data_IF_993651447541
#
_entry.id   IF_993651447541
#
_cell.length_a   1.000
_cell.length_b   1.000
_cell.length_c   1.000
_cell.angle_alpha   90.00
_cell.angle_beta   90.00
_cell.angle_gamma   90.00
#
_symmetry.space_group_name_H-M   'P 1'
#
loop_
_entity.id
_entity.type
_entity.pdbx_description
1 polymer ?
#
# COMPACT_ATOMS: atom_id res chain seq x y z
N UNK A 1 -11.23 -19.28 24.86
CA UNK A 1 -10.21 -18.87 24.35
C UNK A 1 -8.51 -19.70 24.34
N UNK A 2 -8.25 -20.01 25.34
CA UNK A 2 -6.95 -21.14 25.57
C UNK A 2 -6.96 -23.12 24.46
N UNK A 3 -8.38 -23.34 24.69
CA UNK A 3 -8.71 -24.72 23.48
C UNK A 3 -8.60 -24.21 21.85
N UNK A 4 -9.21 -23.22 22.06
CA UNK A 4 -9.58 -23.09 20.69
C UNK A 4 -8.60 -22.45 19.95
N UNK A 5 -7.59 -21.91 20.77
CA UNK A 5 -5.86 -21.24 20.35
C UNK A 5 -5.09 -22.75 20.00
N UNK A 6 -5.21 -23.28 21.08
CA UNK A 6 -4.69 -24.94 21.19
C UNK A 6 -5.25 -25.63 19.85
N UNK A 7 -6.21 -25.86 19.23
CA UNK A 7 -6.78 -26.15 18.42
C UNK A 7 -6.40 -25.54 17.03
N UNK A 8 -6.26 -24.37 17.00
CA UNK A 8 -5.75 -23.50 15.68
C UNK A 8 -4.35 -23.80 15.61
N UNK A 9 -3.68 -24.07 16.73
CA UNK A 9 -1.87 -24.68 16.36
C UNK A 9 -1.77 -25.96 16.31
N UNK A 10 -2.92 -26.47 16.82
CA UNK A 10 -2.76 -28.38 16.09
C UNK A 10 -3.17 -28.75 14.37
N UNK A 11 -3.94 -27.59 14.31
CA UNK A 11 -4.70 -27.56 12.61
C UNK A 11 -3.27 -27.02 11.77
N UNK A 12 -2.94 -26.23 12.03
CA UNK A 12 -2.23 -25.30 11.09
C UNK A 12 -0.24 -26.16 11.19
N UNK A 13 -0.10 -27.08 12.34
CA UNK A 13 0.46 -28.07 12.22
C UNK A 13 0.30 -29.06 11.67
N UNK A 14 -0.75 -29.43 11.78
CA UNK A 14 -1.35 -30.92 10.84
C UNK A 14 -1.22 -30.24 8.89
N UNK A 15 -1.60 -29.17 8.85
CA UNK A 15 -1.60 -28.50 7.59
C UNK A 15 0.00 -28.53 7.07
N UNK A 16 1.04 -27.91 8.09
CA UNK A 16 1.90 -27.74 7.91
C UNK A 16 2.69 -29.37 7.84
N UNK A 17 2.64 -30.30 8.56
CA UNK A 17 2.52 -31.93 7.70
C UNK A 17 2.16 -32.12 6.73
N UNK A 18 0.78 -32.13 5.92
CA UNK A 18 0.42 -32.48 4.92
C UNK A 18 1.27 -31.76 3.34
N UNK A 19 1.79 -30.66 3.96
CA UNK A 19 2.21 -30.25 2.87
C UNK A 19 3.68 -30.58 2.71
N UNK A 20 4.27 -30.59 3.89
CA UNK A 20 5.76 -31.67 3.88
C UNK A 20 5.51 -33.03 3.05
N UNK A 21 4.36 -33.86 3.85
CA UNK A 21 4.31 -35.33 3.63
C UNK A 21 2.91 -35.46 2.53
N UNK A 22 2.70 -35.45 1.33
CA UNK A 22 1.43 -35.71 0.96
C UNK A 22 1.09 -36.80 0.78
N UNK A 23 -0.38 -37.20 0.99
CA UNK A 23 -0.70 -38.69 1.09
C UNK A 23 -1.02 -39.17 0.09
N UNK A 24 -0.91 -38.46 -1.07
CA UNK A 24 -1.02 -39.08 -2.39
C UNK A 24 0.41 -38.24 -3.03
N UNK A 25 0.91 -39.38 -3.78
CA UNK A 25 2.24 -38.63 -5.02
C UNK A 25 1.25 -38.51 -6.37
N UNK A 26 0.66 -36.75 -6.03
CA UNK A 26 0.06 -36.54 -7.36
C UNK A 26 1.13 -35.78 -8.55
N UNK A 27 0.90 -36.10 -9.87
CA UNK A 27 1.93 -35.80 -10.37
C UNK A 27 2.47 -34.13 -10.39
N UNK A 28 3.48 -33.87 -9.80
CA UNK A 28 3.69 -32.17 -9.09
C UNK A 28 3.48 -31.27 -10.36
N UNK A 29 3.53 -31.46 -11.52
CA UNK A 29 3.76 -30.47 -12.64
C UNK A 29 2.42 -29.28 -12.76
N UNK A 30 0.86 -30.34 -11.89
CA UNK A 30 -0.06 -29.49 -12.45
C UNK A 30 -0.77 -29.90 -11.24
N UNK A 31 -0.50 -30.18 -9.76
CA UNK A 31 -1.32 -30.24 -8.36
C UNK A 31 -0.02 -30.57 -7.33
N UNK A 32 -0.20 -28.46 -6.89
CA UNK A 32 0.11 -28.24 -5.61
C UNK A 32 -0.41 -28.99 -4.46
N UNK A 33 0.18 -29.73 -3.44
CA UNK A 33 -0.45 -30.00 -2.22
C UNK A 33 -0.80 -29.37 -1.15
N UNK A 34 -1.32 -28.33 -1.97
CA UNK A 34 -1.40 -26.99 -0.49
C UNK A 34 -2.97 -27.35 0.18
N UNK A 35 -3.37 -28.00 1.37
CA UNK A 35 -4.57 -27.82 2.12
C UNK A 35 -5.15 -27.01 1.84
N UNK A 36 -6.02 -26.65 0.50
CA UNK A 36 -7.06 -25.51 0.94
C UNK A 36 -7.90 -25.57 0.86
N UNK A 37 -9.02 -26.79 1.28
CA UNK A 37 -9.80 -26.86 2.54
C UNK A 37 -10.20 -26.71 3.58
N UNK A 38 -8.79 -27.08 3.58
CA UNK A 38 -8.64 -26.63 5.51
C UNK A 38 -8.20 -25.88 5.94
N UNK A 39 -6.80 -24.91 5.27
CA UNK A 39 -7.20 -23.50 5.63
C UNK A 39 -8.39 -22.62 4.79
N UNK A 40 -9.20 -22.80 4.37
CA UNK A 40 -10.17 -22.10 3.63
C UNK A 40 -11.03 -22.29 5.03
N UNK A 41 -11.39 -23.55 5.81
CA UNK A 41 -12.35 -23.54 6.63
C UNK A 41 -11.85 -22.57 7.96
N UNK A 42 -10.54 -22.81 8.25
CA UNK A 42 -9.89 -21.87 9.23
C UNK A 42 -10.12 -20.38 9.17
N UNK A 43 -10.07 -19.92 8.07
CA UNK A 43 -10.38 -18.81 7.76
C UNK A 43 -11.89 -18.49 7.68
N UNK A 44 -12.41 -18.82 7.43
CA UNK A 44 -14.13 -19.18 7.69
C UNK A 44 -14.61 -18.80 8.87
N UNK A 45 -13.88 -19.57 9.89
CA UNK A 45 -13.96 -19.72 11.33
C UNK A 45 -13.43 -18.52 11.91
N UNK A 46 -12.36 -18.02 11.65
CA UNK A 46 -11.58 -17.11 11.71
C UNK A 46 -12.27 -15.73 11.82
N UNK A 47 -13.03 -15.80 10.56
CA UNK A 47 -13.97 -14.82 9.83
C UNK A 47 -15.63 -15.01 10.28
N UNK A 48 -15.35 -15.30 11.79
CA UNK A 48 -17.14 -15.19 11.91
C UNK A 48 -17.67 -13.86 12.18
N UNK A 49 -18.89 -14.41 11.53
CA UNK A 49 -20.08 -13.09 11.63
C UNK A 49 -20.90 -12.43 13.04
N UNK A 50 -20.56 -13.72 14.01
CA UNK A 50 -20.70 -13.96 15.36
C UNK A 50 -20.53 -13.47 16.20
N UNK A 51 -19.48 -13.47 16.66
CA UNK A 51 -17.84 -14.29 17.44
C UNK A 51 -16.78 -12.85 16.86
N UNK A 52 -16.53 -12.21 17.77
CA UNK A 52 -15.28 -11.71 17.99
C UNK A 52 -13.85 -12.43 18.30
N UNK A 53 -13.44 -12.86 16.82
CA UNK A 53 -12.63 -13.57 16.96
C UNK A 53 -10.88 -12.76 16.74
N UNK A 54 -10.98 -11.61 17.43
CA UNK A 54 -9.90 -10.73 16.88
C UNK A 54 -8.60 -11.09 17.85
N UNK A 55 -8.72 -11.72 18.64
CA UNK A 55 -7.50 -12.34 19.81
C UNK A 55 -6.87 -13.80 18.81
N UNK A 56 -7.75 -14.57 18.43
CA UNK A 56 -7.71 -15.60 17.65
C UNK A 56 -6.83 -15.31 16.23
N UNK A 57 -7.41 -14.46 15.45
CA UNK A 57 -6.65 -13.70 14.59
C UNK A 57 -5.19 -13.11 14.83
N UNK A 58 -4.87 -12.37 15.85
CA UNK A 58 -3.47 -12.06 16.12
C UNK A 58 -2.71 -13.11 16.73
N UNK A 59 -3.32 -14.25 17.52
CA UNK A 59 -2.77 -15.41 17.46
C UNK A 59 -2.26 -15.95 16.18
N UNK A 60 -2.91 -16.00 15.13
CA UNK A 60 -2.85 -16.26 13.38
C UNK A 60 -2.04 -16.10 12.84
N UNK A 61 -1.65 -14.82 13.40
CA UNK A 61 -0.44 -14.13 12.60
C UNK A 61 1.04 -14.46 12.58
N UNK A 62 1.91 -15.28 13.44
CA UNK A 62 2.54 -15.99 13.30
C UNK A 62 2.99 -16.84 12.02
N UNK A 63 1.33 -17.17 12.10
CA UNK A 63 1.84 -18.39 10.51
C UNK A 63 1.36 -17.34 8.60
N UNK A 64 0.99 -16.47 9.61
CA UNK A 64 0.96 -15.30 8.22
C UNK A 64 2.20 -14.76 7.38
N UNK A 65 3.68 -15.26 8.61
CA UNK A 65 4.84 -15.06 7.74
C UNK A 65 5.14 -16.25 6.99
N UNK A 66 4.40 -17.23 5.92
CA UNK A 66 4.52 -17.92 5.67
C UNK A 66 3.85 -17.38 4.16
N UNK A 67 4.46 -17.62 3.09
CA UNK A 67 3.93 -16.94 1.68
C UNK A 67 2.64 -17.19 0.84
N UNK A 68 2.58 -18.65 1.35
CA UNK A 68 1.61 -19.42 0.46
C UNK A 68 0.48 -19.46 1.51
N UNK A 69 0.66 -19.64 2.79
CA UNK A 69 -0.42 -19.57 3.74
C UNK A 69 -1.36 -17.83 3.33
N UNK A 70 -0.47 -16.46 3.08
CA UNK A 70 -0.85 -15.67 3.12
C UNK A 70 -1.79 -15.18 1.86
N UNK A 71 -1.20 -15.70 0.80
CA UNK A 71 -1.74 -15.56 -0.56
C UNK A 71 -3.33 -16.57 -0.37
N UNK A 72 -3.19 -17.16 0.36
CA UNK A 72 -4.58 -18.36 0.36
C UNK A 72 -5.53 -17.85 1.03
N UNK A 73 -4.80 -17.26 2.47
CA UNK A 73 -6.02 -16.78 3.27
C UNK A 73 -6.75 -15.76 2.80
N UNK A 74 -5.68 -14.48 2.18
CA UNK A 74 -6.20 -13.53 1.17
C UNK A 74 -7.16 -13.58 0.16
N UNK A 75 -7.39 -14.45 -0.41
CA UNK A 75 -7.85 -15.09 -1.23
C UNK A 75 -9.13 -15.78 -1.21
N UNK A 76 -9.53 -16.33 0.52
CA UNK A 76 -10.46 -16.87 0.88
C UNK A 76 -11.16 -15.62 1.64
N UNK A 77 -10.52 -14.55 1.42
CA UNK A 77 -11.41 -13.12 2.41
C UNK A 77 -13.06 -12.84 1.19
N UNK A 78 -14.00 -13.04 1.78
CA UNK A 78 -15.06 -12.70 1.16
C UNK A 78 -15.89 -11.83 1.05
N UNK A 79 -16.23 -10.85 -0.31
CA UNK A 79 -16.55 -9.63 -0.15
C UNK A 79 -18.36 -9.41 0.27
N UNK A 80 -18.34 -10.09 2.02
CA UNK A 80 -19.59 -10.00 2.31
C UNK A 80 -19.34 -8.92 3.81
N UNK A 81 -19.19 -7.88 3.74
CA UNK A 81 -18.72 -7.01 4.69
C UNK A 81 -19.78 -6.39 5.33
N UNK A 82 -21.04 -6.70 5.50
CA UNK A 82 -22.34 -5.89 5.63
C UNK A 82 -22.51 -6.21 7.87
N UNK A 83 -21.89 -6.72 7.98
CA UNK A 83 -21.94 -7.18 9.49
C UNK A 83 -20.83 -6.39 10.12
N UNK A 84 -21.11 -5.77 11.23
CA UNK A 84 -19.52 -5.25 12.12
C UNK A 84 -18.70 -6.10 12.80
N UNK A 85 -19.07 -7.14 13.36
CA UNK A 85 -18.27 -7.90 13.70
C UNK A 85 -17.34 -8.86 13.08
N UNK A 86 -18.43 -9.26 11.51
CA UNK A 86 -17.13 -9.91 10.23
C UNK A 86 -16.09 -8.82 10.33
N UNK A 87 -16.61 -7.40 9.72
CA UNK A 87 -15.95 -6.56 9.88
C UNK A 87 -14.63 -5.78 10.79
N UNK A 88 -15.03 -6.00 11.78
CA UNK A 88 -13.77 -6.00 12.95
C UNK A 88 -12.66 -7.20 12.49
N UNK A 89 -12.72 -8.68 12.86
CA UNK A 89 -12.19 -9.68 12.46
C UNK A 89 -11.84 -9.43 10.52
N UNK A 90 -12.22 -9.41 9.84
CA UNK A 90 -11.27 -8.96 8.51
C UNK A 90 -10.50 -8.04 8.87
N UNK A 91 -10.71 -6.59 9.62
CA UNK A 91 -9.73 -5.87 9.44
C UNK A 91 -9.02 -6.09 10.26
N UNK A 92 -8.99 -6.67 11.18
CA UNK A 92 -7.65 -7.12 12.22
C UNK A 92 -6.73 -8.42 11.48
N UNK A 93 -7.47 -9.30 10.81
CA UNK A 93 -6.66 -10.19 10.25
C UNK A 93 -5.83 -9.10 8.57
N UNK A 94 -6.40 -8.61 7.87
CA UNK A 94 -5.71 -7.64 6.89
C UNK A 94 -4.57 -6.65 7.67
N UNK A 95 -4.89 -6.25 8.65
CA UNK A 95 -3.53 -5.34 9.78
C UNK A 95 -2.71 -6.17 9.96
N UNK A 96 -2.91 -7.40 10.68
CA UNK A 96 -1.63 -8.33 10.59
C UNK A 96 -1.13 -8.41 9.32
N UNK A 97 -1.57 -8.96 8.30
CA UNK A 97 -0.85 -9.25 6.76
C UNK A 97 0.25 -7.69 6.46
N UNK A 98 -0.34 -6.54 6.72
CA UNK A 98 0.22 -5.33 6.33
C UNK A 98 1.17 -5.26 7.05
N UNK A 99 1.71 -5.92 8.18
CA UNK A 99 2.49 -5.84 9.67
C UNK A 99 3.50 -6.55 8.80
N UNK A 100 3.37 -7.33 8.14
CA UNK A 100 4.28 -8.31 7.51
C UNK A 100 4.94 -7.83 6.26
N UNK A 101 4.20 -7.21 5.03
CA UNK A 101 4.50 -6.87 3.79
C UNK A 101 5.72 -5.89 3.61
N UNK A 102 5.45 -4.77 4.82
CA UNK A 102 6.31 -3.79 4.73
C UNK A 102 7.77 -4.63 5.37
N UNK A 103 8.09 -6.05 5.82
CA UNK A 103 10.01 -6.67 6.27
C UNK A 103 10.15 -7.34 4.88
N UNK A 104 8.73 -7.31 4.10
CA UNK A 104 9.03 -8.46 2.78
C UNK A 104 9.79 -7.90 1.69
N UNK A 105 9.95 -6.17 1.87
CA UNK A 105 10.44 -5.53 1.00
C UNK A 105 11.96 -5.47 1.07
N UNK A 106 13.19 -5.89 2.11
CA UNK A 106 14.28 -5.91 2.31
C UNK A 106 14.70 -7.64 2.15
N UNK A 107 14.00 -8.30 2.09
CA UNK A 107 14.55 -9.67 1.92
C UNK A 107 14.49 -10.23 0.74
N UNK A 108 15.84 -10.06 -0.07
CA UNK A 108 16.00 -10.39 -1.67
C UNK A 108 16.72 -11.53 -1.66
N UNK A 109 17.04 -12.66 -0.26
CA UNK A 109 17.01 -14.52 0.02
C UNK A 109 15.72 -14.18 0.98
N UNK A 110 15.51 -15.60 -0.18
CA UNK A 110 14.08 -16.64 0.56
C UNK A 110 14.63 -17.50 0.71
N UNK A 111 14.99 -18.08 2.65
CA UNK A 111 15.39 -19.32 2.88
C UNK A 111 13.83 -20.33 2.64
N UNK A 112 14.19 -21.32 2.43
CA UNK A 112 12.94 -22.54 2.52
C UNK A 112 12.16 -22.74 3.27
N UNK A 113 12.22 -22.25 4.22
CA UNK A 113 11.79 -21.92 5.66
C UNK A 113 10.49 -21.12 5.82
N UNK A 114 10.29 -20.18 5.01
CA UNK A 114 9.10 -19.59 4.57
C UNK A 114 7.77 -19.80 3.77
N UNK A 115 7.99 -21.26 3.36
CA UNK A 115 6.32 -22.01 3.11
C UNK A 115 6.39 -23.12 4.41
N UNK A 116 4.87 -23.22 4.10
CA UNK A 116 4.38 -24.35 4.54
C UNK A 116 4.55 -25.73 3.69
N UNK A 117 4.76 -25.65 2.66
CA UNK A 117 5.30 -26.85 1.91
C UNK A 117 6.74 -26.52 1.20
N UNK A 118 7.04 -27.83 0.52
CA UNK A 118 8.31 -28.40 -0.49
C UNK A 118 7.99 -28.43 -1.67
N UNK A 119 8.14 -27.68 -2.26
CA UNK A 119 8.71 -27.92 -3.39
C UNK A 119 9.62 -28.31 -4.25
N UNK A 120 9.63 -29.57 -4.50
CA UNK A 120 10.27 -30.44 -4.89
C UNK A 120 10.91 -30.52 -6.09
N UNK A 121 10.87 -29.51 -6.66
CA UNK A 121 11.20 -29.04 -8.85
C UNK A 121 12.69 -28.89 -8.21
N UNK A 122 13.57 -29.77 -8.74
CA UNK A 122 15.22 -28.46 -9.43
C UNK A 122 15.15 -28.42 -10.77
N UNK A 123 13.46 -27.17 -10.79
CA UNK A 123 13.91 -26.59 -11.56
C UNK A 123 14.41 -25.31 -11.13
N UNK A 124 15.72 -24.76 -11.88
CA UNK A 124 16.24 -23.56 -11.52
C UNK A 124 15.43 -22.01 -12.01
N UNK A 125 13.90 -22.56 -12.46
CA UNK A 125 13.08 -21.43 -12.30
C UNK A 125 12.27 -21.64 -11.48
N UNK A 126 12.72 -20.51 -10.51
CA UNK A 126 12.11 -19.80 -9.42
C UNK A 126 10.73 -19.66 -9.89
N UNK A 127 10.25 -20.78 -8.88
CA UNK A 127 8.83 -21.04 -8.66
C UNK A 127 7.67 -19.18 -9.00
N UNK A 128 7.72 -19.06 -10.81
CA UNK A 128 7.05 -17.98 -10.69
C UNK A 128 5.33 -18.20 -10.69
N UNK A 129 5.12 -17.74 -9.43
CA UNK A 129 4.24 -16.76 -8.95
C UNK A 129 4.05 -15.56 -8.74
N UNK A 130 4.39 -15.07 -10.17
CA UNK A 130 4.62 -13.23 -10.30
C UNK A 130 3.57 -12.55 -10.67
N UNK A 131 2.34 -13.07 -10.93
CA UNK A 131 0.80 -12.15 -11.15
C UNK A 131 0.22 -12.26 -10.09
N UNK A 132 -0.28 -12.80 -9.13
CA UNK A 132 -1.44 -12.78 -8.65
C UNK A 132 -1.47 -12.50 -7.15
N UNK A 133 0.24 -12.09 -6.26
CA UNK A 133 0.20 -11.91 -5.02
C UNK A 133 -0.20 -10.51 -5.04
N UNK A 134 0.08 -9.43 -5.82
CA UNK A 134 -0.08 -8.08 -5.83
C UNK A 134 -2.11 -8.38 -5.85
N UNK A 135 -2.69 -9.60 -6.05
CA UNK A 135 -4.23 -9.05 -6.74
C UNK A 135 -4.75 -9.47 -5.67
N UNK A 136 -4.65 -10.26 -4.78
CA UNK A 136 -5.09 -10.94 -3.81
C UNK A 136 -5.38 -9.85 -2.69
N UNK A 137 -3.64 -9.20 -2.14
CA UNK A 137 -4.21 -8.66 -1.21
C UNK A 137 -4.85 -7.08 -1.54
N UNK A 138 -5.17 -6.90 -2.99
CA UNK A 138 -5.20 -5.79 -3.44
C UNK A 138 -7.17 -5.82 -3.22
N UNK A 139 -7.61 -7.15 -3.95
CA UNK A 139 -8.94 -7.10 -3.79
C UNK A 139 -9.48 -7.49 -2.89
N UNK A 140 -9.17 -8.08 -1.90
CA UNK A 140 -9.09 -8.31 -0.14
C UNK A 140 -9.55 -6.74 0.50
N UNK A 141 -8.21 -5.90 0.12
CA UNK A 141 -8.56 -4.39 0.49
C UNK A 141 -9.70 -4.15 0.14
N UNK A 142 -9.82 -4.12 -1.46
CA UNK A 142 -10.96 -3.12 -2.02
C UNK A 142 -11.82 -3.21 -1.89
N UNK A 143 -12.34 -4.78 -1.63
CA UNK A 143 -13.38 -5.71 -1.11
C UNK A 143 -14.14 -5.14 0.25
N UNK A 144 -13.25 -5.23 0.97
CA UNK A 144 -13.35 -4.49 2.39
C UNK A 144 -13.64 -3.04 2.32
N UNK A 145 -13.25 -2.31 1.42
CA UNK A 145 -13.59 -0.63 1.92
C UNK A 145 -14.38 -0.08 0.69
N UNK A 146 -14.62 -1.33 0.36
CA UNK A 146 -16.32 -1.18 -0.96
C UNK A 146 -17.74 -0.70 -0.03
N UNK A 147 -17.48 -1.33 1.24
CA UNK A 147 -18.88 -0.98 1.90
C UNK A 147 -18.57 -0.12 2.96
N UNK A 148 -19.72 0.56 3.19
CA UNK A 148 -19.80 1.94 4.55
C UNK A 148 -19.10 0.91 5.83
N UNK A 149 -18.16 1.08 5.95
CA UNK A 149 -17.26 0.84 7.62
C UNK A 149 -18.03 1.79 8.98
N UNK A 150 -17.74 1.12 10.20
CA UNK A 150 -18.27 1.96 10.97
C UNK A 150 -17.32 2.57 11.47
N UNK A 151 -17.50 4.18 12.04
CA UNK A 151 -16.72 5.54 12.83
C UNK A 151 -15.57 5.15 12.98
N UNK A 152 -15.75 3.93 14.32
CA UNK A 152 -14.71 3.42 14.63
C UNK A 152 -13.88 3.13 13.88
N UNK A 153 -14.09 2.38 12.78
CA UNK A 153 -12.70 1.51 11.64
C UNK A 153 -12.88 2.89 10.90
N UNK A 154 -13.31 3.77 10.66
CA UNK A 154 -12.67 4.52 9.66
C UNK A 154 -11.55 4.92 10.16
N UNK A 155 -11.69 5.90 11.41
CA UNK A 155 -10.13 6.00 12.12
C UNK A 155 -9.17 4.75 11.98
N UNK A 156 -9.04 3.89 12.72
CA UNK A 156 -7.90 2.88 12.42
C UNK A 156 -7.43 2.92 10.76
N UNK A 157 -8.41 2.70 9.78
CA UNK A 157 -8.13 2.27 8.66
C UNK A 157 -7.34 3.44 7.86
N UNK A 158 -7.61 5.22 7.82
CA UNK A 158 -6.81 5.87 7.68
C UNK A 158 -5.37 6.19 8.57
N UNK A 159 -5.60 5.63 9.65
CA UNK A 159 -3.77 5.42 9.85
C UNK A 159 -2.82 4.90 9.38
N UNK A 160 -3.49 3.58 9.04
CA UNK A 160 -2.58 2.79 8.23
C UNK A 160 -3.16 2.69 6.56
N UNK A 161 -3.83 3.75 5.75
CA UNK A 161 -4.10 3.82 4.72
C UNK A 161 -2.91 4.11 3.59
N UNK A 162 -2.56 5.29 4.33
CA UNK A 162 -1.47 5.72 3.69
C UNK A 162 0.35 5.06 3.45
N UNK A 163 0.70 4.89 4.82
CA UNK A 163 1.75 3.88 5.09
C UNK A 163 2.29 2.26 4.81
N UNK A 164 0.72 2.05 4.36
CA UNK A 164 1.14 0.29 4.54
C UNK A 164 -0.14 -0.04 3.26
N UNK A 165 -1.23 0.29 2.94
CA UNK A 165 -2.27 -0.28 2.15
C UNK A 165 -2.04 0.35 0.72
N UNK A 166 -1.91 1.90 0.64
CA UNK A 166 -2.05 2.70 -0.73
C UNK A 166 -0.14 2.11 -1.32
N UNK A 167 0.89 1.99 -0.49
CA UNK A 167 1.85 1.57 -1.58
C UNK A 167 2.02 -0.38 -1.90
N UNK A 168 1.10 -1.12 -1.81
CA UNK A 168 0.88 -2.10 -2.24
C UNK A 168 -0.41 -2.50 -3.29
N UNK A 169 -1.35 -1.05 -3.63
CA UNK A 169 -2.51 -1.17 -4.25
C UNK A 169 -1.87 -1.05 -5.79
N UNK A 170 -2.43 -1.10 -6.70
CA UNK A 170 -1.93 -0.93 -8.45
C UNK A 170 -2.63 0.52 -8.43
N UNK A 171 -2.96 1.24 -9.83
CA UNK A 171 -3.16 2.96 -9.58
C UNK A 171 -4.48 2.98 -9.81
N UNK A 172 -4.86 2.02 -10.11
CA UNK A 172 -6.28 2.21 -11.19
C UNK A 172 -7.33 1.68 -10.19
N UNK A 173 -7.32 0.57 -8.88
CA UNK A 173 -7.39 0.32 -7.20
C UNK A 173 -7.61 1.53 -6.35
N UNK A 174 -6.45 2.33 -6.07
CA UNK A 174 -6.84 3.50 -5.76
C UNK A 174 -7.12 4.75 -6.38
N UNK A 175 -7.89 4.70 -7.28
CA UNK A 175 -8.70 5.51 -7.79
C UNK A 175 -10.51 5.25 -7.08
N UNK A 176 -10.78 4.14 -6.96
CA UNK A 176 -11.86 3.56 -6.10
C UNK A 176 -11.96 3.02 -5.19
N UNK A 177 -10.65 3.16 -4.59
CA UNK A 177 -10.58 3.49 -3.11
C UNK A 177 -11.04 5.04 -2.90
N UNK A 178 -10.34 5.79 -3.43
CA UNK A 178 -10.55 7.24 -3.08
C UNK A 178 -11.97 8.05 -3.42
N UNK A 179 -12.73 7.39 -4.64
CA UNK A 179 -13.86 7.71 -4.47
C UNK A 179 -15.02 7.01 -3.81
N UNK A 180 -14.55 6.20 -2.88
CA UNK A 180 -15.86 5.66 -2.29
C UNK A 180 -15.34 6.38 -0.87
N UNK A 181 -14.44 6.80 -0.15
CA UNK A 181 -14.06 7.75 0.71
C UNK A 181 -14.43 9.21 0.35
N UNK A 182 -14.84 9.64 -0.76
CA UNK A 182 -15.38 10.94 -1.55
C UNK A 182 -16.34 11.01 -1.27
N UNK A 183 -17.31 9.88 -1.28
CA UNK A 183 -18.99 9.81 -1.31
C UNK A 183 -19.48 9.58 -0.06
N UNK A 184 -18.22 9.43 0.98
CA UNK A 184 -19.03 8.75 2.11
C UNK A 184 -18.98 10.07 3.32
N UNK A 185 -19.83 10.53 4.34
CA UNK A 185 -20.13 11.59 5.17
C UNK A 185 -19.29 11.29 6.20
N UNK A 186 -18.04 11.35 5.93
CA UNK A 186 -16.68 11.54 7.04
C UNK A 186 -16.67 12.62 7.81
N UNK A 187 -16.77 13.25 9.02
CA UNK A 187 -16.19 14.11 9.40
C UNK A 187 -15.16 14.57 9.33
N UNK A 188 -15.15 15.80 8.46
CA UNK A 188 -13.96 16.77 7.77
C UNK A 188 -12.52 16.66 8.83
N UNK A 189 -12.36 16.57 9.88
CA UNK A 189 -10.84 16.15 10.66
C UNK A 189 -10.43 14.90 10.02
N UNK A 190 -11.11 13.79 9.50
CA UNK A 190 -10.89 12.52 9.16
C UNK A 190 -10.17 13.02 7.97
N UNK A 191 -11.03 13.76 6.90
CA UNK A 191 -10.81 14.18 5.45
C UNK A 191 -9.54 14.71 5.42
N UNK A 192 -9.36 15.93 6.77
CA UNK A 192 -7.86 16.44 6.42
C UNK A 192 -6.89 15.55 7.10
N UNK A 193 -7.04 14.40 7.90
CA UNK A 193 -5.98 13.91 8.13
C UNK A 193 -5.72 13.04 7.31
N UNK A 194 -6.33 12.24 5.95
CA UNK A 194 -6.17 11.52 4.83
C UNK A 194 -5.42 12.56 4.27
N UNK A 195 -5.65 13.99 4.02
CA UNK A 195 -5.03 14.53 2.99
C UNK A 195 -3.84 14.61 2.93
N UNK A 196 -3.59 15.19 4.54
CA UNK A 196 -2.47 15.26 5.20
C UNK A 196 -1.77 13.86 5.21
N UNK A 197 -2.12 12.77 5.68
CA UNK A 197 -1.33 11.68 5.31
C UNK A 197 -0.50 11.48 3.46
N UNK A 198 -1.48 11.54 2.89
CA UNK A 198 -1.41 11.17 1.03
C UNK A 198 -0.13 12.30 0.67
N UNK A 199 -0.14 13.83 1.98
CA UNK A 199 0.61 14.80 0.83
C UNK A 199 2.27 14.65 1.46
N UNK A 200 2.03 13.51 2.65
CA UNK A 200 3.47 12.79 3.37
C UNK A 200 4.10 11.57 2.29
N UNK A 201 3.00 10.73 1.78
CA UNK A 201 3.38 10.02 1.05
C UNK A 201 3.98 10.60 -0.43
N UNK A 202 3.25 11.55 -0.62
CA UNK A 202 3.88 12.45 -1.90
C UNK A 202 5.11 12.72 -1.74
N UNK A 203 5.85 12.74 -0.99
CA UNK A 203 7.10 13.61 -0.18
C UNK A 203 7.95 12.56 -0.76
N UNK A 204 7.80 11.06 -0.82
CA UNK A 204 8.74 9.86 -0.50
C UNK A 204 8.36 8.51 -2.01
N UNK A 205 7.48 9.47 -2.53
CA UNK A 205 7.11 8.59 -3.79
C UNK A 205 7.16 9.12 -5.17
N UNK A 206 7.08 8.34 -6.33
CA UNK A 206 7.48 8.45 -7.53
C UNK A 206 7.30 9.14 -8.37
N UNK A 207 7.87 9.96 -9.40
CA UNK A 207 7.19 10.87 -9.98
C UNK A 207 5.52 10.76 -11.24
N UNK A 208 5.94 9.06 -11.13
CA UNK A 208 4.26 8.76 -12.02
C UNK A 208 3.40 8.76 -11.03
N UNK A 209 3.62 8.47 -9.45
CA UNK A 209 2.25 8.07 -8.38
C UNK A 209 2.17 10.03 -7.80
N UNK A 210 3.50 11.07 -8.29
CA UNK A 210 2.83 12.15 -7.41
C UNK A 210 2.34 13.01 -8.50
N UNK A 211 2.09 12.16 -9.72
CA UNK A 211 1.04 13.33 -10.91
C UNK A 211 -0.77 12.23 -10.58
N UNK A 212 -0.74 11.14 -9.74
CA UNK A 212 -2.23 10.79 -9.39
C UNK A 212 -2.28 11.25 -8.02
N UNK A 213 -1.14 11.23 -6.92
CA UNK A 213 -1.61 12.10 -5.62
C UNK A 213 -2.41 13.28 -5.62
N UNK A 214 -1.48 13.73 -6.34
CA UNK A 214 -1.80 15.67 -6.21
C UNK A 214 -2.75 16.17 -6.69
N UNK A 215 -3.54 16.02 -8.09
CA UNK A 215 -5.06 15.82 -8.68
C UNK A 215 -6.08 15.19 -7.22
N UNK A 216 -5.68 14.48 -6.79
CA UNK A 216 -6.49 13.54 -5.69
C UNK A 216 -6.46 14.09 -4.70
N UNK A 217 -5.71 14.92 -4.00
CA UNK A 217 -5.30 15.62 -2.68
C UNK A 217 -6.52 17.07 -3.29
N UNK A 218 -5.72 17.60 -4.26
CA UNK A 218 -7.28 19.13 -4.78
C UNK A 218 -8.57 18.45 -4.73
N UNK A 219 -8.71 17.06 -5.35
CA UNK A 219 -10.42 17.07 -5.34
C UNK A 219 -11.03 16.89 -4.35
N UNK A 220 -10.17 16.30 -3.00
CA UNK A 220 -10.93 16.05 -1.67
C UNK A 220 -11.09 17.20 -1.16
N UNK A 221 -9.76 18.60 -1.26
CA UNK A 221 -10.04 20.03 -0.79
C UNK A 221 -11.29 20.48 -1.40
N UNK A 222 -11.41 20.20 -2.41
CA UNK A 222 -12.55 20.69 -3.45
C UNK A 222 -13.95 20.09 -3.24
N UNK A 223 -14.25 18.84 -2.64
CA UNK A 223 -15.48 18.38 -2.30
C UNK A 223 -15.84 19.16 -0.71
N UNK A 224 -14.70 19.18 0.40
CA UNK A 224 -14.54 19.46 1.64
C UNK A 224 -13.98 20.71 1.70
N UNK A 225 -14.94 22.14 1.49
CA UNK A 225 -14.36 22.78 1.41
C UNK A 225 -14.10 23.72 3.17
N UNK A 226 -14.12 22.90 4.46
CA UNK A 226 -13.60 23.25 5.44
C UNK A 226 -12.28 22.68 5.87
N UNK A 227 -11.54 21.83 4.94
CA UNK A 227 -10.14 21.48 4.58
C UNK A 227 -9.63 22.56 4.23
N UNK A 228 -9.71 23.76 3.37
CA UNK A 228 -9.26 24.63 2.39
C UNK A 228 -7.88 25.66 3.87
N UNK A 229 -8.04 24.99 5.07
CA UNK A 229 -7.26 25.84 6.40
C UNK A 229 -6.31 24.56 6.22
N UNK A 230 -5.98 23.59 5.58
CA UNK A 230 -4.62 23.10 5.14
C UNK A 230 -3.81 23.75 4.23
N UNK A 231 -4.51 24.88 3.18
CA UNK A 231 -3.49 24.84 2.13
C UNK A 231 -3.57 26.26 2.79
N UNK A 232 -4.37 27.20 3.65
CA UNK A 232 -4.36 28.86 3.87
C UNK A 232 -4.88 28.68 5.23
N UNK A 233 -4.09 29.13 6.17
CA UNK A 233 -4.27 29.01 7.28
C UNK A 233 -4.83 30.83 7.50
N UNK A 234 -5.82 31.45 7.59
CA UNK A 234 -5.97 32.90 7.86
C UNK A 234 -5.61 33.61 8.97
N UNK A 235 -5.96 32.75 10.14
CA UNK A 235 -5.73 32.96 11.42
C UNK A 235 -4.69 32.49 11.88
N UNK A 236 -3.81 31.82 11.73
CA UNK A 236 -2.28 30.99 12.37
C UNK A 236 -1.69 31.54 13.02
N UNK A 237 -2.18 30.74 14.74
CA UNK A 237 -1.39 30.87 15.65
C UNK A 237 0.11 30.04 15.61
N UNK A 238 0.88 30.01 16.05
CA UNK A 238 1.90 29.69 15.72
C UNK A 238 2.20 28.63 16.98
N UNK A 239 1.91 26.84 16.39
CA UNK A 239 2.44 26.09 16.67
C UNK A 239 1.53 25.26 18.10
N UNK A 240 0.53 24.52 17.01
CA UNK A 240 0.06 23.37 17.94
C UNK A 240 -0.84 21.98 16.88
N UNK A 241 0.56 21.78 16.50
CA UNK A 241 0.30 20.43 15.53
C UNK A 241 0.81 19.48 16.67
N UNK A 242 -0.96 18.72 17.54
CA UNK A 242 -1.18 18.10 18.23
C UNK A 242 -0.89 16.57 17.36
N UNK A 243 -0.25 16.66 15.97
CA UNK A 243 -0.14 15.37 15.27
C UNK A 243 1.20 14.73 15.30
N UNK A 244 1.35 14.03 15.90
CA UNK A 244 3.03 13.30 15.76
C UNK A 244 2.55 12.38 15.32
N UNK A 245 3.29 12.39 14.31
CA UNK A 245 3.94 11.60 13.11
C UNK A 245 5.08 12.24 12.41
N UNK A 246 5.93 11.90 13.85
CA UNK A 246 7.62 12.28 13.01
C UNK A 246 7.49 13.46 12.70
N UNK A 247 8.06 14.67 13.44
CA UNK A 247 9.10 15.73 13.19
C UNK A 247 9.38 15.54 11.68
N UNK A 248 9.09 16.53 10.72
CA UNK A 248 9.68 16.26 9.66
C UNK A 248 10.17 18.20 9.35
N UNK A 249 10.75 18.43 8.84
CA UNK A 249 11.26 19.95 8.15
C UNK A 249 10.54 20.39 7.45
N UNK A 250 9.65 21.92 7.61
CA UNK A 250 8.54 21.98 6.98
C UNK A 250 9.40 22.93 5.74
N UNK A 251 10.57 22.52 5.23
CA UNK A 251 11.37 22.40 3.95
C UNK A 251 10.92 21.73 2.66
N UNK A 252 10.80 20.20 3.31
CA UNK A 252 10.06 19.60 2.41
C UNK A 252 9.23 19.36 1.68
N UNK A 253 7.92 20.07 1.71
CA UNK A 253 6.80 20.58 1.32
C UNK A 253 6.95 21.65 0.16
N UNK A 254 8.53 22.38 0.25
CA UNK A 254 8.60 23.49 -0.76
C UNK A 254 9.51 22.11 -1.76
N UNK A 255 9.69 20.92 -1.61
CA UNK A 255 10.78 20.03 -2.09
C UNK A 255 9.58 19.86 -4.16
N UNK A 256 7.96 19.46 -3.65
CA UNK A 256 7.48 19.01 -4.73
C UNK A 256 6.91 20.53 -5.49
N UNK A 257 7.21 21.29 -4.91
CA UNK A 257 6.71 22.84 -6.23
C UNK A 257 8.23 22.75 -6.77
N UNK A 258 9.46 22.44 -6.35
CA UNK A 258 10.81 22.54 -6.90
C UNK A 258 10.80 20.99 -7.46
N UNK A 259 10.46 20.23 -7.57
CA UNK A 259 10.41 18.63 -8.12
C UNK A 259 11.46 18.90 -9.58
N UNK A 260 11.94 17.91 -9.98
CA UNK A 260 12.84 17.93 -10.55
C UNK A 260 12.35 17.44 -12.33
N UNK A 261 10.84 16.81 -12.03
CA UNK A 261 9.90 16.43 -13.43
C UNK A 261 9.16 18.07 -13.55
N UNK A 262 9.04 18.63 -14.29
CA UNK A 262 8.43 19.53 -14.85
C UNK A 262 6.48 19.24 -14.88
N UNK A 263 6.12 18.41 -15.20
CA UNK A 263 4.90 18.18 -15.37
C UNK A 263 4.31 18.00 -13.76
N UNK A 264 5.28 17.19 -12.65
CA UNK A 264 4.85 17.10 -11.42
C UNK A 264 5.28 18.71 -10.51
N UNK A 265 5.93 19.58 -10.94
CA UNK A 265 6.18 20.33 -10.29
C UNK A 265 4.93 21.36 -10.81
N UNK A 266 4.49 21.41 -12.25
CA UNK A 266 3.41 22.16 -13.02
C UNK A 266 1.96 21.77 -12.04
N UNK A 267 2.08 20.70 -12.31
CA UNK A 267 0.85 19.88 -11.04
C UNK A 267 0.42 20.39 -9.88
N UNK A 268 1.98 20.45 -8.94
CA UNK A 268 1.95 21.22 -7.70
C UNK A 268 2.41 22.48 -7.48
N UNK A 269 2.11 23.19 -8.44
CA UNK A 269 1.53 24.67 -8.36
C UNK A 269 0.47 25.09 -8.73
N UNK A 270 -0.16 23.62 -9.23
CA UNK A 270 -2.18 24.15 -9.34
C UNK A 270 -2.38 24.73 -7.89
N UNK A 271 -1.91 23.90 -6.31
CA UNK A 271 -2.08 24.47 -5.58
C UNK A 271 -2.38 25.98 -5.41
N UNK A 272 -1.42 26.84 -5.61
CA UNK A 272 -1.79 28.19 -5.55
C UNK A 272 -2.26 29.11 -6.42
N UNK A 273 -3.09 28.46 -6.85
CA UNK A 273 -4.00 28.91 -8.00
C UNK A 273 -5.89 28.73 -7.01
N UNK A 274 -6.37 29.51 -7.13
CA UNK A 274 -7.71 29.17 -6.50
C UNK A 274 -8.54 27.68 -7.16
N UNK A 275 -8.88 27.10 -6.82
CA UNK A 275 -9.65 25.76 -6.87
C UNK A 275 -10.76 26.17 -7.22
N UNK A 276 -10.93 25.62 -8.81
CA UNK A 276 -12.17 25.56 -9.33
C UNK A 276 -13.29 24.79 -8.63
N UNK A 277 -14.60 24.68 -8.64
CA UNK A 277 -15.42 24.08 -8.27
C UNK A 277 -16.01 22.56 -8.66
N UNK A 278 -15.23 22.40 -10.27
CA UNK A 278 -15.36 21.04 -10.75
C UNK A 278 -14.41 20.36 -10.71
N UNK A 279 -14.86 19.12 -10.72
CA UNK A 279 -13.58 17.79 -10.22
C UNK A 279 -12.20 18.07 -11.37
N UNK A 280 -11.04 17.46 -11.01
CA UNK A 280 -10.27 17.11 -12.21
C UNK A 280 -10.93 15.55 -12.67
N UNK A 281 -10.77 15.01 -13.86
CA UNK A 281 -11.08 13.27 -14.13
C UNK A 281 -9.31 13.41 -14.43
N UNK A 282 -9.19 12.30 -13.36
CA UNK A 282 -8.38 11.83 -13.30
C UNK A 282 -7.72 10.29 -14.01
N UNK A 283 -8.63 9.72 -14.70
CA UNK A 283 -8.64 8.62 -15.40
C UNK A 283 -7.46 8.33 -15.87
N UNK A 284 -7.71 9.50 -16.94
CA UNK A 284 -5.96 9.40 -18.07
C UNK A 284 -5.01 9.83 -17.87
N UNK A 285 -4.70 10.02 -16.37
CA UNK A 285 -3.59 10.06 -15.26
C UNK A 285 -3.42 8.71 -14.66
N UNK A 286 -4.06 8.22 -14.47
CA UNK A 286 -4.27 6.75 -13.48
C UNK A 286 -3.63 5.61 -14.05
N UNK A 287 -3.75 5.51 -15.63
CA UNK A 287 -3.42 4.31 -16.50
C UNK A 287 -1.88 4.60 -16.94
N UNK A 288 -1.12 6.00 -16.68
CA UNK A 288 0.22 6.25 -16.97
C UNK A 288 0.79 5.03 -15.97
N UNK A 289 2.15 4.33 -16.46
CA UNK A 289 3.44 4.04 -16.04
C UNK A 289 4.36 4.49 -15.84
N UNK A 290 5.56 4.92 -15.09
CA UNK A 290 6.14 5.54 -15.42
C UNK A 290 6.99 5.28 -16.82
N UNK A 291 6.94 4.30 -17.30
CA UNK A 291 7.63 3.28 -18.48
C UNK A 291 6.88 4.44 -19.73
N UNK A 292 5.72 4.55 -19.12
CA UNK A 292 5.09 5.11 -21.06
C UNK A 292 5.28 6.92 -20.66
N UNK A 293 5.36 7.12 -19.37
CA UNK A 293 5.97 8.88 -19.06
C UNK A 293 7.39 8.93 -19.83
N UNK A 294 8.11 8.23 -19.87
CA UNK A 294 9.49 8.32 -20.52
C UNK A 294 9.40 8.38 -21.61
N UNK A 295 8.74 7.08 -22.58
CA UNK A 295 8.56 7.32 -23.65
C UNK A 295 7.73 8.68 -24.80
N UNK A 296 6.92 8.99 -23.50
CA UNK A 296 6.16 10.64 -23.62
C UNK A 296 7.55 11.69 -23.69
N UNK A 297 8.40 11.29 -22.95
CA UNK A 297 9.67 11.97 -22.64
C UNK A 297 10.52 11.78 -23.98
N UNK A 298 10.50 10.97 -24.66
CA UNK A 298 11.44 10.50 -25.18
C UNK A 298 11.16 11.04 -26.76
N UNK A 299 9.63 11.10 -27.03
CA UNK A 299 8.98 11.53 -28.08
C UNK A 299 8.95 12.85 -28.07
N UNK A 300 9.12 13.60 -27.25
CA UNK A 300 8.91 15.13 -27.04
C UNK A 300 10.27 15.89 -27.59
N UNK A 301 11.06 15.58 -29.12
CA UNK A 301 12.16 16.14 -29.42
C UNK A 301 11.78 17.72 -29.29
N UNK A 302 13.05 18.21 -27.89
CA UNK A 302 13.10 19.64 -27.74
C UNK A 302 14.51 20.07 -27.84
N UNK A 303 14.69 21.43 -28.94
CA UNK A 303 16.09 21.90 -28.72
C UNK A 303 16.71 21.69 -27.36
N UNK A 304 17.70 21.26 -27.39
CA UNK A 304 18.43 20.84 -25.85
C UNK A 304 19.53 22.16 -25.62
N UNK A 305 19.13 23.36 -25.05
CA UNK A 305 20.12 24.14 -24.78
C UNK A 305 21.76 23.50 -24.20
N UNK A 306 23.00 23.92 -24.86
CA UNK A 306 24.25 23.12 -23.98
C UNK A 306 24.98 24.43 -22.95
N UNK A 307 24.86 23.97 -22.17
CA UNK A 307 26.00 25.00 -21.16
C UNK A 307 26.88 24.59 -21.90
N UNK A 308 27.93 25.69 -21.49
CA UNK A 308 29.78 25.15 -21.68
C UNK A 308 30.24 25.35 -20.24
N UNK A 309 30.55 24.00 -19.73
CA UNK A 309 31.05 24.41 -18.75
C UNK A 309 32.95 23.64 -19.12
N UNK A 310 34.04 24.62 -18.76
CA UNK A 310 35.19 24.14 -19.18
C UNK A 310 35.63 23.13 -18.08
N UNK A 311 36.46 21.96 -18.81
CA UNK A 311 36.47 20.81 -18.15
C UNK A 311 37.31 20.99 -17.19
N UNK A 312 37.90 21.71 -17.16
CA UNK A 312 39.10 22.11 -15.63
C UNK A 312 38.54 22.30 -14.34
N UNK A 313 37.23 22.34 -14.00
CA UNK A 313 36.23 22.76 -13.11
C UNK A 313 35.71 21.16 -12.13
N UNK A 314 35.19 20.25 -13.48
CA UNK A 314 34.44 19.19 -13.04
C UNK A 314 35.91 17.85 -12.71
N UNK A 315 36.81 18.06 -13.14
CA UNK A 315 38.42 17.38 -12.70
C UNK A 315 38.68 17.94 -11.12
N UNK A 316 38.65 18.93 -10.81
CA UNK A 316 38.68 19.56 -9.61
C UNK A 316 38.16 18.87 -8.55
N UNK A 317 37.05 18.88 -8.70
CA UNK A 317 35.58 18.37 -7.53
C UNK A 317 36.33 16.96 -7.68
N UNK A 318 36.72 16.26 -8.16
CA UNK A 318 36.92 14.67 -8.44
C UNK A 318 38.60 14.18 -7.62
N UNK A 319 39.36 15.61 -8.08
CA UNK A 319 40.29 15.28 -7.40
C UNK A 319 40.37 15.59 -6.10
N UNK A 320 40.15 16.33 -5.10
CA UNK A 320 39.55 16.33 -4.14
C UNK A 320 39.52 15.05 -2.89
N UNK A 321 38.63 13.64 -3.92
CA UNK A 321 38.44 12.71 -2.95
C UNK A 321 39.51 11.35 -3.63
N UNK A 322 40.59 12.13 -4.44
CA UNK A 322 41.36 10.62 -4.92
C UNK A 322 42.67 10.88 -4.17
N UNK A 323 43.19 11.97 -3.77
CA UNK A 323 44.18 12.80 -3.02
C UNK A 323 43.93 12.39 -0.53
N UNK A 324 43.10 11.74 -0.71
CA UNK A 324 42.49 11.09 0.92
C UNK A 324 43.00 9.88 0.69
N UNK A 325 43.49 9.58 -0.03
CA UNK A 325 43.31 7.22 -0.22
C UNK A 325 45.11 6.72 -0.35
N UNK A 326 45.77 7.61 -0.51
CA UNK A 326 47.46 7.41 -0.47
C UNK A 326 47.98 7.63 0.88
#
# INVERSE_FOLDING_TARGET
APMQESALCSLIKFASTEGKFPLHDLDWIEHYSFPRKLIQAVVEWLLSQEDDMALLVSRFQDYLDMEDVRHYVLSSVRENAVMPIYQNNVFTLLSNVNSLLSITRNCIFVSGDKYLYRCKCECNDHLSFPSGRHTAFERSWLGFLKYKLPNSMYKKVLVILCDSILPHISTTPFVHCVSSFSQSHLPVYLVAAFAKGLSHLALKALPAALLMVLPFIYNLIRLHPACRVLTHRPNGNELDTDYNVVEEDPTQCHTLLKHCQPDVAKAAMAINKPLSQQEDDISEVLDLSTYEQMEQDLKQSKTVPLEFDPAIKLLEEWGYWACTSL
#
